data_IF_035356171772
#
_entry.id   IF_035356171772
#
_cell.length_a   1.000
_cell.length_b   1.000
_cell.length_c   1.000
_cell.angle_alpha   90.00
_cell.angle_beta   90.00
_cell.angle_gamma   90.00
#
_symmetry.space_group_name_H-M   'P 1'
#
loop_
_entity.id
_entity.type
_entity.pdbx_description
1 polymer ?
#
# COMPACT_ATOMS: atom_id res chain seq x y z
N UNK A 1 -10.74 0.81 -3.65
CA UNK A 1 -10.77 -0.81 -2.18
C UNK A 1 -9.17 0.19 -1.76
N UNK A 2 -8.96 1.45 -1.02
CA UNK A 2 -7.83 1.93 -0.20
C UNK A 2 -7.84 1.17 0.75
N UNK A 3 -6.77 0.54 1.02
CA UNK A 3 -6.32 -0.33 2.66
C UNK A 3 -6.16 0.57 3.52
N UNK A 4 -7.16 0.71 4.47
CA UNK A 4 -7.14 1.77 5.35
C UNK A 4 -6.74 0.54 6.81
N UNK A 5 -5.88 0.40 6.62
CA UNK A 5 -5.40 -1.12 7.99
C UNK A 5 -5.35 -0.33 9.30
N UNK A 6 -6.35 0.31 10.07
CA UNK A 6 -6.11 1.15 11.32
C UNK A 6 -5.00 2.13 11.45
N UNK A 7 -5.28 2.90 10.38
CA UNK A 7 -4.07 3.89 10.17
C UNK A 7 -3.19 3.76 9.06
N UNK A 8 -2.34 2.56 9.07
CA UNK A 8 -1.26 2.26 8.01
C UNK A 8 -1.66 2.20 6.80
N UNK A 9 -0.83 2.67 5.52
CA UNK A 9 -1.07 2.33 4.67
C UNK A 9 0.29 2.05 3.77
N UNK A 10 -0.02 1.60 2.54
CA UNK A 10 0.90 0.72 1.89
C UNK A 10 0.52 0.88 0.06
N UNK A 11 1.93 0.31 -0.12
CA UNK A 11 1.22 -0.23 -1.80
C UNK A 11 0.66 -1.65 -2.03
N UNK A 12 0.03 -2.03 -3.11
CA UNK A 12 -0.73 -3.00 -2.98
C UNK A 12 -0.76 -3.81 -4.47
N UNK A 13 -0.24 -4.67 -4.98
CA UNK A 13 -0.60 -5.13 -6.18
C UNK A 13 -1.14 -6.47 -5.77
N UNK A 14 -2.55 -7.13 -6.48
CA UNK A 14 -3.20 -7.87 -6.54
C UNK A 14 -2.81 -8.32 -8.29
N UNK A 15 -2.82 -9.80 -8.18
CA UNK A 15 -2.52 -9.99 -9.74
C UNK A 15 -3.34 -12.25 -9.68
N UNK A 16 -4.51 -12.39 -11.02
CA UNK A 16 -4.89 -13.42 -10.51
C UNK A 16 -4.69 -13.49 -11.92
N UNK A 17 -3.74 -15.58 -11.75
CA UNK A 17 -3.44 -15.35 -12.80
C UNK A 17 -3.69 -17.13 -12.96
N UNK A 18 -4.33 -18.04 -14.17
CA UNK A 18 -4.12 -19.59 -14.21
C UNK A 18 -3.46 -19.69 -14.85
N UNK A 19 -2.27 -19.20 -15.36
CA UNK A 19 -1.26 -19.98 -16.40
C UNK A 19 0.02 -19.86 -15.56
N UNK A 20 0.65 -18.74 -14.29
CA UNK A 20 1.53 -18.68 -13.77
C UNK A 20 1.53 -18.81 -12.64
N UNK A 21 2.24 -19.47 -11.66
CA UNK A 21 2.08 -19.41 -10.63
C UNK A 21 2.49 -18.57 -9.46
N UNK A 22 2.20 -18.30 -8.26
CA UNK A 22 2.57 -16.81 -7.11
C UNK A 22 3.94 -16.61 -7.29
N UNK A 23 5.06 -17.49 -7.41
CA UNK A 23 6.24 -17.25 -7.40
C UNK A 23 6.61 -16.10 -8.50
N UNK A 24 6.24 -17.40 -9.59
CA UNK A 24 6.91 -16.35 -10.75
C UNK A 24 6.04 -15.13 -10.92
N UNK A 25 5.09 -14.58 -10.12
CA UNK A 25 4.25 -13.51 -10.12
C UNK A 25 4.57 -12.71 -9.52
N UNK A 26 5.20 -12.76 -8.29
CA UNK A 26 5.91 -12.13 -7.47
C UNK A 26 7.21 -11.38 -7.99
N UNK A 27 8.03 -12.49 -8.60
CA UNK A 27 9.25 -12.22 -9.35
C UNK A 27 9.08 -11.05 -10.38
N UNK A 28 8.03 -10.99 -11.28
CA UNK A 28 7.50 -10.15 -12.32
C UNK A 28 7.55 -8.37 -12.02
N UNK A 29 6.69 -8.95 -10.28
CA UNK A 29 6.48 -7.87 -9.66
C UNK A 29 7.72 -6.93 -9.02
N UNK A 30 9.02 -7.73 -8.85
CA UNK A 30 9.94 -7.49 -8.38
C UNK A 30 10.18 -6.49 -9.57
N UNK A 31 10.39 -7.60 -10.70
CA UNK A 31 10.77 -6.67 -12.11
C UNK A 31 10.12 -5.31 -12.55
N UNK A 32 9.06 -5.11 -12.21
CA UNK A 32 7.88 -4.01 -12.67
C UNK A 32 8.92 -2.89 -12.10
N UNK A 33 8.91 -3.24 -10.50
CA UNK A 33 9.42 -1.97 -9.84
C UNK A 33 10.83 -1.39 -10.00
N UNK A 34 11.37 -2.34 -10.67
CA UNK A 34 12.93 -1.82 -11.09
C UNK A 34 12.61 -1.21 -12.51
N UNK A 35 11.90 -1.74 -12.90
CA UNK A 35 11.96 -1.13 -14.76
C UNK A 35 11.19 0.36 -13.96
N UNK A 36 10.15 0.50 -13.21
CA UNK A 36 9.44 1.55 -12.83
C UNK A 36 10.73 2.45 -12.02
N UNK A 37 11.21 1.96 -11.02
CA UNK A 37 12.31 3.13 -10.78
C UNK A 37 13.43 4.08 -11.73
N UNK A 38 13.73 3.56 -12.80
CA UNK A 38 14.38 4.37 -13.85
C UNK A 38 13.22 5.38 -13.94
N UNK A 39 12.11 4.64 -14.87
CA UNK A 39 11.25 5.42 -15.51
C UNK A 39 10.73 6.81 -14.53
N UNK A 40 11.16 6.52 -12.82
CA UNK A 40 10.53 7.26 -12.06
C UNK A 40 11.56 8.56 -11.95
N UNK A 41 13.16 7.92 -11.83
CA UNK A 41 14.12 9.06 -12.00
C UNK A 41 13.98 9.72 -12.90
N UNK A 42 13.61 9.26 -14.42
CA UNK A 42 14.15 10.04 -15.84
C UNK A 42 12.85 10.47 -16.20
N UNK A 43 11.63 10.54 -15.22
CA UNK A 43 10.49 11.17 -15.10
C UNK A 43 10.44 12.86 -15.40
N UNK A 44 9.76 13.52 -16.42
CA UNK A 44 10.29 14.80 -16.61
C UNK A 44 9.31 15.72 -15.99
N UNK A 45 9.92 16.69 -15.46
CA UNK A 45 9.26 17.43 -14.33
C UNK A 45 8.05 18.22 -14.63
N UNK A 46 7.82 18.46 -16.13
CA UNK A 46 5.99 18.79 -16.24
C UNK A 46 5.26 17.17 -16.30
N UNK A 47 5.83 16.06 -16.74
CA UNK A 47 5.06 14.74 -16.55
C UNK A 47 4.75 14.37 -15.12
N UNK A 48 5.50 14.47 -13.90
CA UNK A 48 5.41 14.73 -12.49
C UNK A 48 4.26 15.73 -12.53
N UNK A 49 3.98 17.23 -12.52
CA UNK A 49 2.92 18.08 -12.17
C UNK A 49 1.79 18.00 -12.85
N UNK A 50 2.07 16.75 -14.35
CA UNK A 50 0.75 16.55 -14.28
C UNK A 50 0.33 15.39 -13.98
N UNK A 51 1.24 14.36 -13.47
CA UNK A 51 0.19 13.61 -12.64
C UNK A 51 -0.10 14.09 -11.19
N UNK A 52 0.37 14.85 -10.81
CA UNK A 52 -0.39 15.29 -9.58
C UNK A 52 -1.26 16.41 -9.72
N UNK A 53 -1.36 17.02 -10.81
CA UNK A 53 -2.87 17.98 -11.27
C UNK A 53 -3.78 16.86 -11.10
N UNK A 54 -3.43 15.92 -11.99
CA UNK A 54 -4.76 14.96 -12.07
C UNK A 54 -5.07 14.45 -10.85
N UNK A 55 -4.35 13.96 -9.93
CA UNK A 55 -4.26 13.51 -8.59
C UNK A 55 -5.58 14.30 -7.71
N UNK A 56 -5.01 15.89 -7.58
CA UNK A 56 -5.61 16.81 -7.22
C UNK A 56 -7.23 17.00 -7.86
N UNK A 57 -7.60 16.86 -9.05
CA UNK A 57 -8.50 17.32 -9.83
C UNK A 57 -9.61 15.96 -9.09
N UNK A 58 -8.98 14.57 -9.13
CA UNK A 58 -9.54 13.65 -8.62
C UNK A 58 -10.44 13.73 -6.91
N UNK A 59 -9.52 14.11 -6.11
CA UNK A 59 -9.58 14.70 -4.62
C UNK A 59 -10.46 15.48 -4.36
N UNK A 60 -10.45 16.77 -5.84
CA UNK A 60 -11.93 17.70 -5.46
C UNK A 60 -13.12 17.56 -6.12
N UNK A 61 -13.38 16.10 -6.97
CA UNK A 61 -14.71 15.89 -7.41
C UNK A 61 -15.72 15.70 -6.43
N UNK A 62 -16.80 17.00 -6.58
CA UNK A 62 -18.03 16.35 -5.74
C UNK A 62 -18.84 15.20 -5.51
N UNK A 63 -19.27 15.31 -4.19
CA UNK A 63 -20.31 13.69 -3.85
C UNK A 63 -20.78 13.96 -5.19
N UNK A 64 -21.43 13.09 -5.66
CA UNK A 64 -22.62 13.09 -6.60
C UNK A 64 -23.90 13.05 -5.89
N UNK A 65 -24.20 12.17 -4.52
CA UNK A 65 -25.51 11.88 -4.00
C UNK A 65 -24.96 12.14 -2.78
N UNK A 66 -25.65 12.40 -1.49
CA UNK A 66 -25.95 12.09 -0.26
C UNK A 66 -25.61 11.39 0.21
N UNK A 67 -25.29 9.61 -0.46
CA UNK A 67 -24.95 8.72 -0.19
C UNK A 67 -23.32 8.73 0.08
N UNK A 68 -22.84 9.29 -1.09
CA UNK A 68 -20.92 9.47 -1.25
C UNK A 68 -20.96 10.32 0.08
N UNK A 69 -21.28 11.44 0.09
CA UNK A 69 -20.91 12.55 1.19
C UNK A 69 -21.10 11.96 2.42
N UNK A 70 -22.32 11.16 3.09
CA UNK A 70 -22.91 10.52 4.15
C UNK A 70 -21.49 9.39 4.27
N UNK A 71 -21.01 8.64 3.45
CA UNK A 71 -20.31 7.74 3.70
C UNK A 71 -18.50 8.31 3.51
N UNK A 72 -18.38 9.47 2.91
CA UNK A 72 -17.11 10.06 3.08
C UNK A 72 -17.17 10.53 4.97
N UNK A 73 -17.88 11.10 5.24
CA UNK A 73 -17.67 11.53 7.02
C UNK A 73 -17.59 10.12 7.51
N UNK A 74 -18.71 9.70 7.81
CA UNK A 74 -18.90 8.21 8.76
C UNK A 74 -17.60 7.39 8.63
N UNK A 75 -16.85 7.74 7.03
CA UNK A 75 -15.70 6.87 7.10
C UNK A 75 -14.56 7.58 8.09
N UNK A 76 -14.18 8.61 8.22
CA UNK A 76 -13.89 9.77 9.31
C UNK A 76 -14.19 9.46 10.73
N UNK A 77 -15.14 9.24 10.89
CA UNK A 77 -15.85 8.55 12.09
C UNK A 77 -15.53 7.53 12.67
N UNK A 78 -15.63 6.62 11.79
CA UNK A 78 -15.34 5.38 11.89
C UNK A 78 -13.85 4.84 11.90
N UNK A 79 -13.01 5.23 11.49
CA UNK A 79 -12.07 5.40 11.62
C UNK A 79 -11.49 5.98 12.38
N UNK A 80 -11.61 7.35 13.62
CA UNK A 80 -11.26 8.01 14.07
C UNK A 80 -10.57 9.32 14.12
N UNK A 81 -10.46 9.49 12.87
CA UNK A 81 -9.44 10.50 12.52
C UNK A 81 -10.21 12.06 12.23
N UNK A 82 -11.57 11.54 12.57
CA UNK A 82 -12.73 13.01 12.77
C UNK A 82 -12.01 14.41 11.73
N UNK A 83 -11.22 13.77 10.48
CA UNK A 83 -10.49 14.86 9.59
C UNK A 83 -11.54 15.17 8.32
N UNK A 84 -12.74 15.85 9.00
CA UNK A 84 -13.62 16.47 7.69
C UNK A 84 -13.37 16.90 6.85
N UNK A 85 -11.87 17.59 7.01
CA UNK A 85 -11.83 18.56 6.06
C UNK A 85 -10.41 17.83 5.16
N UNK A 86 -10.62 16.55 4.94
CA UNK A 86 -9.66 15.69 4.63
C UNK A 86 -8.63 16.18 3.15
N UNK A 87 -10.13 16.22 1.80
CA UNK A 87 -10.05 16.41 0.88
C UNK A 87 -8.69 18.14 0.79
N UNK A 88 -9.32 18.70 1.52
CA UNK A 88 -8.64 20.28 1.26
C UNK A 88 -7.38 20.31 1.69
N UNK A 89 -7.14 19.64 2.95
CA UNK A 89 -5.55 18.87 3.34
C UNK A 89 -4.86 18.27 2.66
N UNK A 90 -5.53 17.33 1.79
CA UNK A 90 -4.95 16.34 0.78
C UNK A 90 -4.04 17.20 -0.07
N UNK A 91 -5.62 17.92 -0.59
CA UNK A 91 -5.25 18.85 -2.00
C UNK A 91 -3.97 20.01 -1.44
N UNK A 92 -4.07 20.68 -0.85
CA UNK A 92 -2.64 21.89 -0.35
C UNK A 92 -1.53 20.90 -0.10
N UNK A 93 -1.63 19.62 0.78
CA UNK A 93 -0.49 18.99 0.44
C UNK A 93 -0.10 19.19 -0.65
N UNK A 94 -0.82 18.20 -1.56
CA UNK A 94 -0.06 17.64 -2.78
C UNK A 94 0.27 19.30 -3.91
N UNK A 95 -0.19 20.56 -3.49
CA UNK A 95 0.57 21.19 -4.47
C UNK A 95 1.68 21.63 -3.92
N UNK A 96 2.25 21.21 -2.43
CA UNK A 96 3.63 21.38 -2.24
C UNK A 96 4.60 20.17 -2.22
N UNK A 97 4.33 18.98 -2.97
CA UNK A 97 4.99 17.77 -3.07
C UNK A 97 5.73 18.21 -4.27
N UNK A 98 6.97 17.96 -4.07
CA UNK A 98 8.09 17.56 -4.56
C UNK A 98 8.75 16.23 -5.56
N UNK A 99 9.31 16.49 -6.81
CA UNK A 99 9.51 15.21 -7.33
C UNK A 99 10.47 14.33 -6.26
N UNK A 100 11.54 15.47 -5.48
CA UNK A 100 12.71 14.66 -4.91
C UNK A 100 12.26 13.92 -3.75
N UNK A 101 11.13 14.62 -3.09
CA UNK A 101 10.39 13.93 -2.35
C UNK A 101 10.13 12.55 -2.69
N UNK A 102 9.39 12.56 -3.66
CA UNK A 102 8.37 11.13 -3.89
C UNK A 102 9.84 10.37 -4.54
N UNK A 103 11.04 10.33 -4.78
CA UNK A 103 11.85 9.80 -5.20
C UNK A 103 12.29 9.50 -3.51
N UNK A 104 12.62 9.88 -2.88
CA UNK A 104 13.00 9.73 -1.64
C UNK A 104 12.34 8.91 -0.88
N UNK A 105 10.81 9.00 -0.93
CA UNK A 105 9.68 8.06 -0.65
C UNK A 105 10.11 6.48 -1.22
N UNK A 106 10.18 6.66 -2.75
CA UNK A 106 10.21 5.57 -3.08
C UNK A 106 11.40 4.58 -3.00
N UNK A 107 12.68 5.21 -2.77
CA UNK A 107 13.99 4.98 -2.37
C UNK A 107 13.83 3.97 -1.38
N UNK A 108 13.30 5.11 -0.32
CA UNK A 108 13.17 4.47 1.52
C UNK A 108 12.46 3.29 1.41
N UNK A 109 11.01 3.27 0.52
CA UNK A 109 10.06 2.04 1.25
C UNK A 109 9.58 1.39 -0.15
N UNK A 110 10.00 1.66 -0.95
CA UNK A 110 9.09 0.71 -2.09
C UNK A 110 10.38 -0.15 -2.81
N UNK A 111 11.29 0.62 -3.54
CA UNK A 111 12.66 0.01 -4.01
C UNK A 111 13.27 -1.50 -3.52
N UNK A 112 13.09 -1.93 -4.47
CA UNK A 112 13.73 -3.53 -4.62
C UNK A 112 14.45 -3.98 -3.17
N UNK A 113 15.40 -3.33 -3.29
CA UNK A 113 16.53 -3.80 -2.61
C UNK A 113 17.11 -2.66 -1.02
N UNK A 114 15.66 -1.63 -0.79
CA UNK A 114 15.64 -1.02 0.06
C UNK A 114 15.68 -1.35 1.92
N UNK A 115 16.40 -0.82 2.63
CA UNK A 115 16.73 -1.72 3.39
C UNK A 115 15.24 -1.37 4.84
N UNK A 116 14.28 -0.42 4.86
CA UNK A 116 13.59 0.04 5.17
C UNK A 116 12.29 -0.83 5.04
N UNK A 117 11.90 -1.44 3.51
CA UNK A 117 11.00 -2.07 2.76
C UNK A 117 10.39 -2.95 3.77
N UNK A 118 9.38 -3.25 3.67
CA UNK A 118 8.38 -3.87 4.12
C UNK A 118 7.63 -4.97 3.55
N UNK A 119 7.78 -5.80 3.35
CA UNK A 119 6.59 -6.66 2.11
C UNK A 119 6.38 -8.08 2.51
N UNK A 120 4.71 -8.05 2.34
CA UNK A 120 3.62 -9.19 3.05
C UNK A 120 3.70 -9.79 1.54
N UNK A 121 4.20 -11.38 1.13
CA UNK A 121 3.29 -11.55 -0.31
C UNK A 121 2.08 -12.60 0.30
N UNK A 122 0.62 -13.00 -0.13
CA UNK A 122 -0.12 -13.81 -0.10
C UNK A 122 -0.47 -14.72 -1.37
N UNK A 123 0.39 -15.94 -1.24
CA UNK A 123 0.22 -16.51 -2.47
C UNK A 123 -0.69 -17.42 -2.53
N UNK A 124 -1.44 -17.71 -3.33
CA UNK A 124 -2.79 -18.41 -2.85
C UNK A 124 -2.66 -19.19 -4.65
N UNK A 125 -2.91 -21.06 -4.71
CA UNK A 125 -2.44 -21.93 -5.13
C UNK A 125 -3.97 -22.23 -5.75
N UNK A 126 -3.64 -22.21 -7.56
CA UNK A 126 -4.90 -23.01 -8.02
C UNK A 126 -4.55 -24.35 -7.58
N UNK A 127 -5.15 -25.31 -8.19
CA UNK A 127 -5.57 -26.95 -8.60
C UNK A 127 -4.20 -27.27 -9.37
N UNK A 128 -4.08 -26.59 -10.68
CA UNK A 128 -3.26 -26.77 -11.65
C UNK A 128 -2.08 -26.68 -11.31
N UNK A 129 -1.84 -25.81 -10.17
CA UNK A 129 -0.07 -25.13 -9.61
C UNK A 129 -0.08 -25.84 -8.48
N UNK A 130 -0.47 -27.45 -8.35
CA UNK A 130 -0.12 -28.12 -7.32
C UNK A 130 1.34 -28.07 -6.90
N UNK A 131 1.90 -28.61 -7.91
CA UNK A 131 3.84 -29.43 -7.93
C UNK A 131 4.20 -28.08 -7.57
N UNK A 132 3.94 -26.65 -7.96
CA UNK A 132 4.34 -25.46 -7.41
C UNK A 132 3.93 -25.10 -5.99
N UNK A 133 3.14 -25.30 -5.43
CA UNK A 133 2.67 -25.38 -4.14
C UNK A 133 3.88 -26.04 -3.09
N UNK A 134 3.59 -27.74 -4.07
CA UNK A 134 4.45 -28.25 -3.08
C UNK A 134 6.27 -28.09 -2.69
N UNK A 135 6.52 -27.61 -4.17
CA UNK A 135 7.78 -27.03 -4.40
C UNK A 135 7.80 -25.48 -3.43
N UNK A 136 7.04 -24.70 -3.06
CA UNK A 136 6.89 -23.88 -1.98
C UNK A 136 7.43 -24.03 -0.80
N UNK A 137 6.76 -25.29 -0.69
CA UNK A 137 6.75 -25.36 0.92
C UNK A 137 8.06 -25.91 1.39
N UNK A 138 8.88 -26.57 0.52
CA UNK A 138 10.29 -26.89 0.67
C UNK A 138 11.38 -25.92 0.78
N UNK A 139 11.14 -25.11 -0.49
CA UNK A 139 12.09 -23.98 -0.31
C UNK A 139 11.64 -22.87 0.83
N UNK A 140 11.48 -23.57 2.24
CA UNK A 140 10.70 -22.32 3.13
C UNK A 140 12.27 -22.17 4.38
N UNK A 141 13.56 -21.99 4.33
CA UNK A 141 14.77 -21.46 4.83
C UNK A 141 15.41 -20.45 4.09
N UNK A 142 15.01 -19.94 2.84
CA UNK A 142 15.74 -19.10 2.35
C UNK A 142 16.35 -17.90 3.05
N UNK A 143 17.47 -17.24 2.90
CA UNK A 143 17.83 -16.44 4.20
C UNK A 143 17.41 -15.18 4.33
N UNK A 144 16.75 -14.38 2.67
CA UNK A 144 15.77 -13.36 2.98
C UNK A 144 14.24 -13.44 2.61
N UNK A 145 13.53 -14.63 2.86
CA UNK A 145 12.48 -15.14 3.22
C UNK A 145 11.81 -15.83 4.27
N UNK A 146 10.82 -15.39 5.27
CA UNK A 146 10.39 -16.09 6.00
C UNK A 146 8.97 -16.45 5.65
N UNK A 147 8.48 -17.52 5.83
CA UNK A 147 7.33 -18.59 5.64
C UNK A 147 6.35 -18.16 7.13
N UNK A 148 5.19 -18.14 6.96
CA UNK A 148 4.44 -18.07 8.19
C UNK A 148 3.66 -19.09 8.04
N UNK A 149 4.08 -20.15 9.01
CA UNK A 149 3.18 -21.26 9.19
C UNK A 149 1.91 -20.93 10.07
N UNK A 150 2.47 -20.03 11.04
CA UNK A 150 0.99 -20.18 11.59
C UNK A 150 0.47 -18.50 12.00
N UNK A 151 -0.21 -17.95 11.08
CA UNK A 151 -1.43 -16.45 11.71
C UNK A 151 -0.80 -16.28 13.28
N UNK A 152 -1.61 -16.29 13.98
CA UNK A 152 -1.69 -16.16 15.44
C UNK A 152 -0.15 -16.00 16.15
N UNK A 153 0.86 -16.99 15.86
CA UNK A 153 2.01 -16.84 16.17
C UNK A 153 2.81 -15.52 15.79
N UNK A 154 2.32 -15.53 14.44
CA UNK A 154 3.37 -14.48 13.49
C UNK A 154 2.66 -13.20 14.08
N UNK A 155 1.57 -12.72 14.20
CA UNK A 155 0.74 -11.46 14.68
C UNK A 155 1.30 -11.72 16.10
N UNK A 156 1.29 -12.27 17.18
CA UNK A 156 2.07 -12.33 18.33
C UNK A 156 3.32 -11.73 18.17
N UNK A 157 4.41 -12.24 17.61
CA UNK A 157 5.51 -11.96 17.63
C UNK A 157 5.99 -10.38 17.21
N UNK A 158 5.09 -9.33 16.44
CA UNK A 158 5.28 -8.25 16.30
C UNK A 158 4.74 -7.12 17.08
N UNK A 159 5.41 -6.21 16.63
CA UNK A 159 4.75 -5.08 17.31
C UNK A 159 3.83 -4.35 16.38
N UNK A 160 2.78 -4.10 17.06
CA UNK A 160 2.02 -3.48 16.71
C UNK A 160 1.66 -1.48 16.40
N UNK A 161 1.06 -0.86 15.04
CA UNK A 161 1.16 0.03 15.55
C UNK A 161 0.45 1.13 16.43
N UNK A 162 0.59 2.79 16.50
CA UNK A 162 -0.18 2.63 17.03
C UNK A 162 -1.92 3.42 16.36
N UNK A 163 -3.04 3.27 16.88
CA UNK A 163 -4.45 3.53 16.62
C UNK A 163 -4.78 5.32 16.59
N UNK A 164 -5.25 5.34 15.94
CA UNK A 164 -6.26 6.90 15.39
C UNK A 164 -7.43 6.85 16.37
N UNK A 165 -8.37 5.71 17.26
CA UNK A 165 -8.93 5.60 17.82
C UNK A 165 -8.43 5.84 19.40
N UNK A 166 -8.88 7.15 20.20
CA UNK A 166 -8.08 6.92 20.62
C UNK A 166 -9.01 5.97 22.00
N UNK A 167 -7.89 5.07 22.96
CA UNK A 167 -8.40 4.59 24.13
C UNK A 167 -9.95 5.31 24.71
N UNK A 168 -10.30 4.64 25.04
CA UNK A 168 -11.58 5.19 26.04
C UNK A 168 -11.29 6.25 27.24
N UNK A 169 -10.32 6.66 27.20
CA UNK A 169 -9.87 7.56 28.16
C UNK A 169 -8.71 8.73 27.55
N UNK A 170 -8.48 8.85 26.38
CA UNK A 170 -8.06 10.18 25.84
C UNK A 170 -8.47 11.19 24.89
N UNK A 171 -9.87 11.17 24.88
CA UNK A 171 -10.40 12.34 24.11
C UNK A 171 -10.62 13.39 25.25
N UNK A 172 -10.10 14.87 24.61
CA UNK A 172 -10.31 15.67 25.52
C UNK A 172 -11.46 16.55 23.96
N UNK A 173 -12.81 16.88 24.33
CA UNK A 173 -13.41 17.37 23.25
C UNK A 173 -12.39 18.93 22.50
#
# INVERSE_FOLDING_TARGET
MQRYDSGVRGAQVIIQSTAKDPAQLDARVEDFLKMFESKLYEMPDQEFKDNVNALIELKREKHKNLREECAFFWREIADGTLKFNRRETEVAALGDLTKEELVEFFNSYIKVDSPKRKTLSIQVYGGLHSAAYAKALDESDQPQKYQIKDVFSFRRSRPLYGSFKGGLGQMKL
#
